data_IF_281727014976
#
_entry.id   IF_281727014976
#
_cell.length_a   1.000
_cell.length_b   1.000
_cell.length_c   1.000
_cell.angle_alpha   90.00
_cell.angle_beta   90.00
_cell.angle_gamma   90.00
#
_symmetry.space_group_name_H-M   'P 1'
#
loop_
_entity.id
_entity.type
_entity.pdbx_description
1 polymer ?
#
# COMPACT_ATOMS: atom_id res chain seq x y z
N UNK A 1 -27.95 32.29 -30.59
CA UNK A 1 -28.95 31.93 -30.10
C UNK A 1 -28.04 31.46 -28.82
N UNK A 2 -28.11 32.47 -27.69
CA UNK A 2 -27.16 32.70 -26.87
C UNK A 2 -27.93 31.99 -25.80
N UNK A 3 -27.83 30.89 -24.88
CA UNK A 3 -28.60 30.00 -23.43
C UNK A 3 -27.64 31.08 -22.41
N UNK A 4 -28.22 31.69 -21.64
CA UNK A 4 -27.77 32.53 -20.23
C UNK A 4 -28.35 31.14 -19.15
N UNK A 5 -27.00 30.77 -18.45
CA UNK A 5 -27.20 29.77 -16.97
C UNK A 5 -28.22 30.54 -16.10
N UNK A 6 -29.07 31.09 -16.22
CA UNK A 6 -30.25 31.42 -15.82
C UNK A 6 -31.40 30.44 -15.93
N UNK A 7 -31.78 29.81 -17.26
CA UNK A 7 -32.76 29.06 -17.48
C UNK A 7 -32.22 27.57 -17.26
N UNK A 8 -31.22 27.16 -16.64
CA UNK A 8 -30.96 25.47 -15.92
C UNK A 8 -31.55 25.61 -14.65
N UNK A 9 -31.59 26.67 -13.59
CA UNK A 9 -31.79 26.40 -12.33
C UNK A 9 -33.66 26.60 -12.19
N UNK A 10 -34.44 26.64 -13.59
CA UNK A 10 -35.99 26.89 -13.57
C UNK A 10 -36.47 25.35 -13.58
N UNK A 11 -35.60 23.90 -14.13
CA UNK A 11 -35.97 22.89 -14.49
C UNK A 11 -36.26 21.43 -13.15
N UNK A 12 -36.04 22.05 -12.09
CA UNK A 12 -35.22 20.93 -11.15
C UNK A 12 -36.73 20.93 -10.23
N UNK A 13 -37.87 21.80 -9.99
CA UNK A 13 -38.45 22.04 -8.97
C UNK A 13 -39.65 21.23 -9.51
N UNK A 14 -39.71 19.61 -9.52
CA UNK A 14 -40.84 18.71 -9.41
C UNK A 14 -40.91 17.89 -9.46
N UNK A 15 -40.69 16.46 -8.42
CA UNK A 15 -41.16 15.07 -9.08
C UNK A 15 -40.61 14.18 -8.06
N UNK A 16 -41.19 13.95 -6.88
CA UNK A 16 -41.51 12.44 -6.62
C UNK A 16 -40.50 12.06 -5.45
N UNK A 17 -40.80 12.03 -4.06
CA UNK A 17 -40.11 11.84 -2.36
C UNK A 17 -40.95 10.22 -2.99
N UNK A 18 -40.16 9.34 -3.04
CA UNK A 18 -40.08 7.67 -2.89
C UNK A 18 -39.86 7.04 -1.72
N UNK A 19 -40.48 7.22 -0.40
CA UNK A 19 -40.33 6.95 0.40
C UNK A 19 -40.04 5.42 0.56
N UNK A 20 -38.94 4.55 0.85
CA UNK A 20 -38.60 3.44 0.68
C UNK A 20 -38.90 2.52 2.47
N UNK A 21 -40.02 2.34 2.83
CA UNK A 21 -39.99 1.32 4.06
C UNK A 21 -39.68 0.02 3.58
N UNK A 22 -38.76 -0.51 3.87
CA UNK A 22 -37.93 -1.53 3.25
C UNK A 22 -37.62 -1.77 4.97
N UNK A 23 -37.99 -3.05 5.47
CA UNK A 23 -36.52 -3.43 6.68
C UNK A 23 -35.06 -3.73 5.80
N UNK A 24 -34.31 -2.50 6.32
CA UNK A 24 -32.60 -3.23 5.49
C UNK A 24 -32.36 -3.90 6.58
N UNK A 25 -32.15 -5.84 5.86
CA UNK A 25 -31.52 -5.92 6.05
C UNK A 25 -30.16 -5.64 6.59
N UNK A 26 -29.37 -5.21 7.33
CA UNK A 26 -28.25 -5.18 7.32
C UNK A 26 -27.09 -6.63 7.51
N UNK A 27 -27.01 -6.94 6.01
CA UNK A 27 -25.81 -8.15 6.07
C UNK A 27 -25.04 -7.38 6.36
N UNK A 28 -24.71 -7.79 8.10
CA UNK A 28 -23.26 -7.64 9.07
C UNK A 28 -22.07 -8.83 8.32
N UNK A 29 -21.66 -8.24 7.00
CA UNK A 29 -20.89 -8.77 6.23
C UNK A 29 -20.38 -7.59 5.40
N UNK A 30 -19.44 -6.71 5.72
CA UNK A 30 -18.65 -6.54 4.12
C UNK A 30 -17.30 -7.04 4.88
N UNK A 31 -17.21 -8.15 4.39
CA UNK A 31 -16.02 -8.84 4.47
C UNK A 31 -15.38 -8.07 3.18
N UNK A 32 -14.07 -7.70 3.30
CA UNK A 32 -12.81 -6.78 2.30
C UNK A 32 -13.30 -7.62 1.07
N UNK A 33 -13.34 -6.95 0.40
CA UNK A 33 -13.59 -7.28 -1.33
C UNK A 33 -12.25 -8.24 -1.70
N UNK A 34 -11.33 -9.19 -1.16
CA UNK A 34 -10.33 -9.76 -1.68
C UNK A 34 -10.57 -9.68 -3.34
N UNK A 35 -9.29 -9.62 -3.80
CA UNK A 35 -9.35 -10.11 -5.01
C UNK A 35 -9.14 -11.45 -5.07
N UNK A 36 -9.77 -12.12 -6.08
CA UNK A 36 -9.24 -13.65 -6.44
C UNK A 36 -8.15 -14.03 -7.25
N UNK A 37 -6.93 -14.64 -6.45
CA UNK A 37 -5.94 -14.19 -6.60
C UNK A 37 -5.20 -15.25 -6.76
N UNK A 38 -5.31 -16.05 -8.22
CA UNK A 38 -5.02 -17.69 -8.59
C UNK A 38 -3.78 -18.35 -8.17
N UNK A 39 -3.19 -17.49 -7.56
CA UNK A 39 -1.96 -17.74 -6.80
C UNK A 39 -1.73 -17.41 -5.54
N UNK A 40 -0.65 -16.82 -5.33
CA UNK A 40 0.13 -16.69 -3.70
C UNK A 40 -0.66 -14.87 -3.30
N UNK A 41 -1.07 -14.59 -2.57
CA UNK A 41 -1.68 -13.33 -2.11
C UNK A 41 -0.90 -13.11 -1.00
N UNK A 42 0.58 -11.89 -1.64
CA UNK A 42 1.79 -11.92 -0.80
C UNK A 42 1.36 -10.42 0.15
N UNK A 43 1.74 -10.63 1.27
CA UNK A 43 1.38 -9.73 2.54
C UNK A 43 2.67 -9.32 3.25
N UNK A 44 2.74 -7.79 3.71
CA UNK A 44 4.39 -7.75 4.78
C UNK A 44 3.63 -7.04 5.90
N UNK A 45 4.21 -8.07 6.62
CA UNK A 45 4.10 -7.05 8.05
C UNK A 45 5.80 -6.04 8.83
N UNK A 46 5.15 -4.75 9.07
CA UNK A 46 5.94 -3.93 10.12
C UNK A 46 6.08 -4.19 11.24
N UNK A 47 6.97 -4.81 12.33
CA UNK A 47 6.92 -4.74 13.64
C UNK A 47 7.51 -3.32 13.96
N UNK A 48 6.35 -2.07 14.49
CA UNK A 48 6.78 -1.09 14.87
C UNK A 48 8.06 -0.96 16.15
N UNK A 49 7.16 -1.90 16.93
CA UNK A 49 7.96 -2.35 18.52
C UNK A 49 9.69 -3.00 17.90
N UNK A 50 9.92 -3.46 16.91
CA UNK A 50 10.79 -3.87 16.99
C UNK A 50 11.99 -3.26 16.04
N UNK A 51 11.24 -2.65 15.47
CA UNK A 51 11.98 -1.75 14.28
C UNK A 51 13.23 -0.42 15.21
N UNK A 52 14.03 -0.35 14.62
CA UNK A 52 15.41 0.72 14.98
C UNK A 52 15.71 1.65 14.10
N UNK A 53 15.32 1.64 13.13
CA UNK A 53 15.58 2.99 12.49
C UNK A 53 16.84 2.59 11.72
N UNK A 54 17.79 1.53 11.56
CA UNK A 54 18.77 1.39 11.02
C UNK A 54 19.32 1.34 9.56
N UNK A 55 18.11 2.03 9.06
CA UNK A 55 18.04 1.97 7.28
C UNK A 55 18.59 1.05 6.19
N UNK A 56 18.96 -0.48 6.91
CA UNK A 56 19.55 -1.71 6.25
C UNK A 56 18.55 -1.93 5.27
N UNK A 57 16.90 -1.65 5.23
CA UNK A 57 15.60 -2.24 4.43
C UNK A 57 16.28 -1.07 3.30
N UNK A 58 16.70 -0.21 3.46
CA UNK A 58 16.68 0.66 2.54
C UNK A 58 17.65 0.54 1.55
N UNK A 59 18.79 0.70 2.08
CA UNK A 59 19.82 0.11 1.14
C UNK A 59 20.30 -1.24 0.50
N UNK A 60 19.58 -2.12 0.96
CA UNK A 60 19.45 -3.87 0.81
C UNK A 60 18.12 -3.60 -0.83
N UNK A 61 17.30 -2.47 -0.59
CA UNK A 61 16.12 -2.47 -1.41
C UNK A 61 16.91 -1.86 -2.25
N UNK A 62 17.76 -0.86 -2.68
CA UNK A 62 18.40 0.09 -3.44
C UNK A 62 19.16 -0.74 -4.14
N UNK A 63 20.35 -1.47 -3.70
CA UNK A 63 21.53 -2.69 -3.97
C UNK A 63 20.56 -3.60 -4.96
N UNK A 64 19.32 -4.37 -4.22
CA UNK A 64 19.23 -5.54 -5.14
C UNK A 64 18.12 -5.19 -6.64
N UNK A 65 17.42 -3.71 -6.11
CA UNK A 65 16.31 -3.75 -7.52
C UNK A 65 17.42 -2.41 -7.89
N UNK A 66 18.58 -2.07 -7.51
CA UNK A 66 18.96 -0.88 -8.67
C UNK A 66 18.33 0.15 -8.95
N UNK A 67 17.87 0.59 -7.70
CA UNK A 67 17.26 1.88 -7.56
C UNK A 67 18.07 3.05 -7.96
N UNK A 68 18.35 4.41 -8.48
CA UNK A 68 18.85 5.17 -9.01
C UNK A 68 18.97 6.07 -7.62
N UNK A 69 19.96 6.96 -7.65
CA UNK A 69 20.08 7.80 -6.94
C UNK A 69 18.90 9.20 -6.78
N UNK A 70 18.75 9.63 -6.02
CA UNK A 70 17.83 10.54 -5.77
C UNK A 70 16.53 10.41 -5.53
N UNK A 71 15.78 9.12 -5.54
CA UNK A 71 14.57 8.36 -5.36
C UNK A 71 14.22 6.89 -4.41
N UNK A 72 13.61 7.12 -4.22
CA UNK A 72 13.49 5.28 -2.87
C UNK A 72 12.07 4.56 -2.99
N UNK A 73 12.22 3.37 -3.10
CA UNK A 73 11.25 2.70 -3.42
C UNK A 73 10.27 2.68 -1.71
N UNK A 74 11.57 2.57 -0.78
CA UNK A 74 11.03 2.44 0.85
C UNK A 74 11.87 3.69 1.60
N UNK A 75 10.90 3.86 2.77
CA UNK A 75 11.90 4.91 3.43
C UNK A 75 11.22 4.84 5.04
N UNK A 76 12.36 4.87 6.07
CA UNK A 76 11.77 5.02 6.94
C UNK A 76 12.09 6.12 7.86
N UNK A 77 11.00 6.56 8.50
CA UNK A 77 10.57 7.53 8.33
C UNK A 77 10.61 7.86 10.26
N UNK A 78 12.03 8.43 10.57
CA UNK A 78 11.71 8.51 12.37
C UNK A 78 10.88 9.91 12.91
N UNK A 79 9.90 9.58 13.73
CA UNK A 79 9.30 10.48 14.56
C UNK A 79 9.36 10.48 16.11
N UNK A 80 9.69 11.61 16.52
CA UNK A 80 9.96 11.75 18.08
C UNK A 80 11.28 12.83 17.93
N UNK A 81 12.20 12.97 19.44
CA UNK A 81 11.91 11.94 20.95
C UNK A 81 10.60 12.28 21.11
N UNK A 82 9.70 11.05 21.73
CA UNK A 82 9.07 11.22 23.24
C UNK A 82 9.15 10.86 24.44
N UNK A 83 9.16 11.91 25.30
CA UNK A 83 9.54 11.59 26.66
C UNK A 83 10.87 12.25 26.77
N UNK A 84 11.49 12.25 28.07
CA UNK A 84 12.36 12.62 28.53
C UNK A 84 13.52 11.42 28.58
N UNK A 85 15.20 12.17 28.61
CA UNK A 85 16.19 11.50 28.71
C UNK A 85 15.94 10.56 30.25
N UNK A 86 16.80 9.61 30.69
CA UNK A 86 17.32 8.60 29.91
C UNK A 86 16.21 8.18 29.13
N UNK A 87 14.17 7.90 29.10
CA UNK A 87 13.66 7.44 28.64
C UNK A 87 12.95 7.73 27.41
N UNK A 88 13.69 8.56 26.48
CA UNK A 88 13.48 9.25 25.38
C UNK A 88 13.41 8.30 23.86
N UNK A 89 12.52 7.78 23.64
CA UNK A 89 12.14 7.31 22.36
C UNK A 89 11.93 7.97 21.07
N UNK A 90 12.00 6.67 19.81
CA UNK A 90 11.63 7.38 19.07
C UNK A 90 10.69 5.88 18.48
N UNK A 91 10.06 6.89 17.07
CA UNK A 91 8.86 5.79 16.76
C UNK A 91 9.60 5.82 14.82
N UNK A 92 9.42 4.96 14.52
CA UNK A 92 10.26 4.55 12.95
C UNK A 92 9.08 3.82 12.17
N UNK A 93 8.31 4.83 11.59
CA UNK A 93 7.63 4.60 10.26
C UNK A 93 8.40 3.78 8.65
N UNK A 94 7.55 2.73 8.53
CA UNK A 94 8.27 2.24 7.17
C UNK A 94 7.11 2.92 5.65
N UNK A 95 7.48 3.81 5.28
CA UNK A 95 6.84 4.62 4.15
C UNK A 95 7.35 3.87 2.69
N UNK A 96 6.66 2.93 1.88
CA UNK A 96 6.26 1.93 1.11
C UNK A 96 5.61 1.45 0.33
N UNK A 97 5.42 1.43 -1.01
CA UNK A 97 3.59 0.52 -1.33
C UNK A 97 3.01 -0.39 -0.49
N UNK A 98 1.59 -0.06 -0.31
CA UNK A 98 0.99 -0.89 0.24
C UNK A 98 0.35 -2.26 -0.40
N UNK A 99 0.80 -1.89 -1.10
CA UNK A 99 0.43 -3.16 -2.63
C UNK A 99 -1.50 -3.42 -2.29
N UNK A 100 -2.48 -2.43 -2.39
CA UNK A 100 -3.65 -2.20 -2.17
C UNK A 100 -4.51 -3.14 -3.29
N UNK A 101 -5.25 -4.32 -2.32
CA UNK A 101 -6.32 -4.99 -3.18
C UNK A 101 -7.37 -3.99 -4.09
N UNK A 102 -8.13 -2.60 -3.59
CA UNK A 102 -8.52 -1.60 -4.03
C UNK A 102 -7.02 -0.49 -4.60
N UNK A 103 -6.33 -0.74 -5.37
CA UNK A 103 -5.36 -0.15 -6.01
C UNK A 103 -6.01 1.16 -6.67
N UNK A 104 -6.08 2.59 -6.26
CA UNK A 104 -6.29 3.72 -7.45
C UNK A 104 -5.09 3.95 -8.08
N UNK A 105 -3.94 3.72 -7.82
CA UNK A 105 -2.82 4.22 -9.24
C UNK A 105 -3.09 2.95 -10.15
N UNK A 106 -4.03 1.66 -10.01
CA UNK A 106 -4.09 0.96 -11.26
C UNK A 106 -5.33 1.92 -12.06
N UNK A 107 -6.40 2.01 -11.11
CA UNK A 107 -7.78 2.56 -11.62
C UNK A 107 -7.74 3.97 -12.56
N UNK A 108 -6.48 4.39 -12.30
CA UNK A 108 -6.10 5.75 -12.89
C UNK A 108 -5.48 5.52 -13.87
N UNK A 109 -4.50 4.51 -14.39
CA UNK A 109 -3.35 4.44 -15.34
C UNK A 109 -4.37 4.03 -16.82
N UNK A 110 -4.05 5.16 -17.35
CA UNK A 110 -4.94 5.02 -18.95
C UNK A 110 -4.56 4.28 -20.00
N UNK A 111 -3.07 3.33 -19.72
CA UNK A 111 -2.67 2.40 -20.38
C UNK A 111 -2.34 0.92 -20.62
N UNK A 112 -3.30 0.96 -18.84
CA UNK A 112 -2.94 -0.35 -17.97
C UNK A 112 -1.81 -0.83 -17.68
N UNK A 113 -0.62 0.01 -18.00
CA UNK A 113 0.96 -0.05 -17.50
C UNK A 113 0.91 -0.47 -15.81
N UNK A 114 0.31 -0.07 -15.31
CA UNK A 114 -0.37 0.04 -13.36
C UNK A 114 -1.03 -1.19 -13.51
N UNK A 115 -1.42 -2.24 -12.62
CA UNK A 115 -2.35 -3.33 -12.43
C UNK A 115 -2.12 -4.44 -11.15
N UNK A 116 -2.64 -4.79 -11.19
CA UNK A 116 -2.20 -6.03 -10.08
C UNK A 116 -2.11 -7.39 -10.97
N UNK A 117 -1.38 -8.05 -10.44
CA UNK A 117 -0.66 -9.69 -11.27
C UNK A 117 -1.96 -10.29 -10.41
N UNK A 118 -2.47 -11.10 -11.22
CA UNK A 118 -3.66 -12.05 -11.11
C UNK A 118 -2.74 -13.59 -10.51
N UNK A 119 -2.10 -13.43 -10.67
CA UNK A 119 -1.01 -14.98 -10.05
C UNK A 119 -0.31 -14.56 -8.32
N UNK A 120 -0.33 -13.37 -7.92
CA UNK A 120 0.34 -13.31 -6.62
C UNK A 120 -0.26 -11.53 -5.89
N UNK A 121 -0.97 -10.95 -6.86
CA UNK A 121 -1.96 -10.38 -5.98
C UNK A 121 -0.60 -8.34 -6.13
N UNK A 122 0.46 -8.88 -6.41
CA UNK A 122 1.10 -7.63 -6.52
C UNK A 122 1.44 -6.76 -7.46
N UNK A 123 0.47 -5.55 -6.93
CA UNK A 123 0.51 -4.26 -7.60
C UNK A 123 1.88 -3.70 -8.46
N UNK A 124 1.59 -3.56 -9.57
CA UNK A 124 2.84 -3.84 -10.61
C UNK A 124 2.63 -2.47 -11.64
N UNK A 125 4.08 -2.14 -12.23
CA UNK A 125 4.12 -1.40 -13.82
C UNK A 125 4.91 -2.32 -14.33
N UNK A 126 4.20 -2.44 -15.92
CA UNK A 126 4.54 -3.02 -17.02
C UNK A 126 5.19 -1.77 -17.57
N UNK A 127 6.93 -1.63 -18.14
CA UNK A 127 7.33 -0.80 -18.27
C UNK A 127 6.96 -0.54 -19.71
N UNK A 128 6.83 -1.56 -20.64
CA UNK A 128 6.69 -1.12 -22.27
C UNK A 128 5.25 -0.31 -22.57
N UNK A 129 4.38 -0.34 -21.55
CA UNK A 129 3.17 0.31 -21.49
C UNK A 129 2.68 1.65 -20.59
N UNK A 130 4.23 2.06 -19.94
CA UNK A 130 3.79 3.37 -19.16
C UNK A 130 4.75 4.53 -19.96
N UNK A 131 3.44 5.32 -20.24
CA UNK A 131 3.94 6.78 -21.01
C UNK A 131 4.44 8.03 -19.97
N UNK A 132 4.45 7.50 -18.47
CA UNK A 132 5.18 8.84 -17.92
C UNK A 132 4.00 9.74 -17.47
N UNK A 133 2.67 9.50 -17.57
CA UNK A 133 1.81 10.52 -17.21
C UNK A 133 1.61 11.19 -16.09
N UNK A 134 2.25 10.41 -15.13
CA UNK A 134 2.35 10.44 -13.58
C UNK A 134 0.95 10.59 -12.44
N UNK A 135 0.19 9.65 -13.52
CA UNK A 135 -1.54 10.09 -12.66
C UNK A 135 -1.75 8.74 -11.89
N UNK A 136 -0.80 7.73 -11.91
CA UNK A 136 -0.72 6.63 -10.92
C UNK A 136 0.08 7.47 -9.59
N UNK A 137 0.91 8.65 -9.62
CA UNK A 137 1.83 8.96 -8.58
C UNK A 137 0.60 9.90 -8.13
N UNK A 138 -0.21 11.28 -8.66
CA UNK A 138 -1.35 12.03 -8.36
C UNK A 138 -2.19 10.95 -7.39
N UNK A 139 -2.53 9.80 -8.09
CA UNK A 139 -3.65 8.74 -7.26
C UNK A 139 -3.53 8.10 -5.86
N UNK A 140 -1.92 7.62 -5.59
CA UNK A 140 -1.37 7.05 -4.88
C UNK A 140 -1.54 7.70 -3.06
N UNK A 141 -2.66 7.72 -2.84
CA UNK A 141 -2.58 8.05 -1.06
C UNK A 141 -1.50 8.20 -0.26
N UNK A 142 -0.59 6.86 -0.21
CA UNK A 142 0.81 7.03 0.46
C UNK A 142 1.69 8.20 -0.12
N UNK A 143 1.43 8.45 -1.87
CA UNK A 143 3.25 9.12 -2.12
C UNK A 143 4.37 7.74 -2.51
N UNK A 144 4.41 7.09 -2.63
CA UNK A 144 5.02 6.21 -2.75
C UNK A 144 5.56 5.47 -4.20
N UNK A 145 4.72 6.14 -4.81
CA UNK A 145 5.55 5.88 -6.49
C UNK A 145 5.80 7.48 -7.11
N UNK A 146 7.19 6.85 -8.01
CA UNK A 146 8.23 8.27 -8.35
C UNK A 146 8.54 7.74 -10.30
N UNK A 147 8.51 8.76 -11.00
CA UNK A 147 9.10 8.66 -11.96
C UNK A 147 10.75 7.68 -12.02
N UNK A 148 10.92 7.00 -12.64
CA UNK A 148 12.52 6.71 -12.24
C UNK A 148 13.14 7.54 -13.20
N UNK A 149 14.32 8.05 -12.89
CA UNK A 149 15.16 9.24 -13.15
C UNK A 149 15.38 8.86 -14.88
N UNK A 150 16.36 7.77 -14.92
CA UNK A 150 16.58 6.93 -15.73
C UNK A 150 15.58 6.68 -16.88
N UNK A 151 15.07 5.66 -16.31
CA UNK A 151 14.01 4.72 -17.38
C UNK A 151 12.33 5.54 -18.00
N UNK A 152 12.45 6.88 -17.18
CA UNK A 152 11.13 7.65 -17.28
C UNK A 152 9.94 6.98 -16.79
N UNK A 153 9.77 5.76 -16.24
CA UNK A 153 8.90 4.44 -16.35
C UNK A 153 8.23 4.91 -14.78
N UNK A 154 7.38 5.09 -14.05
CA UNK A 154 6.60 4.74 -13.04
C UNK A 154 7.40 4.00 -12.21
N UNK A 155 7.98 4.06 -10.86
CA UNK A 155 8.77 2.99 -10.32
C UNK A 155 7.99 3.12 -8.99
N UNK A 156 8.11 1.61 -8.05
CA UNK A 156 7.18 1.76 -6.62
C UNK A 156 8.30 0.02 -5.85
N UNK A 157 8.17 0.30 -4.69
CA UNK A 157 8.19 -1.08 -4.39
C UNK A 157 7.34 -2.27 -5.07
N UNK A 158 8.02 -3.18 -5.13
CA UNK A 158 7.21 -4.48 -6.21
C UNK A 158 7.44 -5.90 -5.57
N UNK A 159 7.89 -5.95 -4.05
CA UNK A 159 7.92 -6.99 -3.17
C UNK A 159 8.60 -7.80 -3.82
N UNK A 160 10.15 -7.14 -4.62
CA UNK A 160 11.36 -7.80 -5.30
C UNK A 160 10.98 -8.89 -6.13
N UNK A 161 9.56 -8.60 -6.95
CA UNK A 161 9.40 -10.06 -7.91
C UNK A 161 9.95 -10.16 -8.61
N UNK A 162 10.90 -9.24 -9.24
CA UNK A 162 11.94 -9.26 -10.47
C UNK A 162 13.03 -9.83 -9.88
N UNK A 163 13.28 -9.84 -8.66
CA UNK A 163 14.67 -9.95 -8.15
C UNK A 163 14.85 -10.99 -6.95
N UNK A 164 14.90 -10.97 -6.16
CA UNK A 164 14.98 -11.84 -4.31
C UNK A 164 13.88 -12.99 -4.96
N UNK A 165 12.23 -12.43 -4.67
CA UNK A 165 11.23 -13.11 -4.96
C UNK A 165 11.28 -13.77 -5.91
N UNK A 166 11.38 -13.89 -7.28
CA UNK A 166 11.65 -14.05 -8.40
C UNK A 166 12.61 -15.52 -8.29
N UNK A 167 13.49 -15.75 -7.37
CA UNK A 167 14.43 -16.92 -6.79
C UNK A 167 13.90 -17.39 -5.75
N UNK A 168 12.76 -17.39 -5.27
CA UNK A 168 12.05 -17.93 -4.20
C UNK A 168 12.85 -17.71 -2.61
N UNK A 169 13.47 -16.32 -2.49
CA UNK A 169 14.16 -15.90 -1.84
C UNK A 169 13.33 -15.04 -0.89
N UNK A 170 13.30 -14.34 0.53
CA UNK A 170 12.56 -13.46 0.94
C UNK A 170 12.72 -12.06 0.14
N UNK A 171 11.82 -11.04 0.70
CA UNK A 171 12.68 -9.80 -0.21
C UNK A 171 13.83 -8.82 0.31
N UNK A 172 14.79 -8.39 -0.44
CA UNK A 172 15.65 -7.74 0.04
C UNK A 172 15.84 -7.41 1.41
N UNK A 173 14.38 -5.67 1.49
CA UNK A 173 14.26 -5.66 2.64
C UNK A 173 13.95 -6.60 4.01
N UNK A 174 13.32 -7.81 3.99
CA UNK A 174 12.98 -8.37 5.02
C UNK A 174 14.57 -9.42 5.19
N UNK A 175 15.33 -10.14 4.45
CA UNK A 175 16.29 -10.50 4.57
C UNK A 175 17.58 -9.78 5.08
N UNK A 176 17.50 -8.14 4.68
CA UNK A 176 18.78 -7.75 6.07
C UNK A 176 18.39 -6.81 6.88
N UNK A 177 17.08 -7.11 7.53
CA UNK A 177 16.75 -6.43 8.76
C UNK A 177 17.20 -7.28 10.23
N UNK A 178 17.76 -6.85 11.05
CA UNK A 178 18.56 -7.34 11.75
C UNK A 178 17.35 -7.32 12.95
N UNK A 179 16.54 -7.02 13.30
CA UNK A 179 15.64 -7.16 14.43
C UNK A 179 14.56 -8.05 14.17
N UNK A 180 14.39 -8.87 12.85
CA UNK A 180 13.50 -9.50 12.28
C UNK A 180 11.97 -8.58 12.48
N UNK A 181 11.93 -7.40 12.08
CA UNK A 181 11.00 -6.25 12.40
C UNK A 181 10.00 -6.25 11.05
N UNK A 182 10.43 -7.17 9.85
CA UNK A 182 10.08 -6.99 8.61
C UNK A 182 9.52 -8.97 8.91
N UNK A 183 8.42 -9.04 8.30
CA UNK A 183 7.72 -10.36 8.02
C UNK A 183 7.10 -10.62 6.77
N UNK A 184 7.27 -11.35 5.61
CA UNK A 184 6.81 -10.89 4.39
C UNK A 184 6.29 -12.67 3.67
N UNK A 185 5.02 -13.09 3.68
CA UNK A 185 4.82 -14.27 3.09
C UNK A 185 2.93 -13.80 2.64
N UNK A 186 2.11 -15.52 2.35
CA UNK A 186 1.17 -15.70 1.34
C UNK A 186 0.63 -15.02 3.22
N UNK A 187 -0.62 -14.49 3.06
CA UNK A 187 -1.93 -14.05 3.62
C UNK A 187 -3.25 -14.92 3.79
N UNK A 188 -3.38 -16.02 2.69
CA UNK A 188 -4.26 -17.27 2.51
C UNK A 188 -3.20 -18.20 3.26
N UNK A 189 -1.96 -18.87 3.44
CA UNK A 189 -2.05 -20.16 4.57
C UNK A 189 -1.60 -19.72 5.56
N UNK A 190 -2.26 -20.17 6.47
CA UNK A 190 -2.38 -19.87 8.02
C UNK A 190 -1.25 -20.51 8.67
N UNK A 191 -0.25 -21.10 8.36
CA UNK A 191 0.83 -21.41 7.87
C UNK A 191 2.09 -20.37 7.77
N UNK A 192 1.70 -19.53 6.97
CA UNK A 192 2.84 -18.51 6.68
C UNK A 192 3.50 -17.93 7.67
N UNK A 193 4.28 -17.16 8.17
CA UNK A 193 4.93 -16.50 9.29
C UNK A 193 4.18 -14.93 9.32
N UNK A 194 3.86 -14.51 8.23
CA UNK A 194 2.92 -13.28 8.28
C UNK A 194 1.51 -13.44 9.20
N UNK A 195 0.79 -15.12 8.18
CA UNK A 195 -0.47 -15.05 9.20
C UNK A 195 -0.25 -15.84 10.58
N UNK A 196 0.48 -15.74 10.95
CA UNK A 196 0.87 -16.53 12.03
C UNK A 196 0.61 -15.72 13.03
N UNK A 197 1.65 -14.48 12.78
CA UNK A 197 1.84 -13.16 13.42
C UNK A 197 0.59 -12.04 13.47
N UNK A 198 -0.17 -12.18 12.49
CA UNK A 198 -1.37 -11.36 12.38
C UNK A 198 -2.43 -11.80 13.10
N UNK A 199 -2.58 -13.41 13.61
CA UNK A 199 -3.52 -13.88 14.85
C UNK A 199 -2.91 -13.58 15.93
N UNK A 200 -2.00 -13.27 16.17
CA UNK A 200 -0.95 -13.40 17.56
C UNK A 200 -0.78 -11.88 17.92
N UNK A 201 -0.92 -10.92 16.92
CA UNK A 201 -0.54 -9.66 17.33
C UNK A 201 -1.54 -8.72 17.14
N UNK A 202 -1.80 -7.90 17.93
CA UNK A 202 -3.00 -6.63 17.20
C UNK A 202 -1.94 -5.65 16.51
N UNK A 203 -2.86 -5.58 15.33
CA UNK A 203 -1.86 -4.65 13.86
C UNK A 203 -3.10 -3.79 13.19
N UNK A 204 -2.33 -3.17 12.72
CA UNK A 204 -3.09 -2.02 12.04
C UNK A 204 -2.52 -1.78 10.57
N UNK A 205 -3.31 -1.05 9.54
CA UNK A 205 -3.54 -0.82 8.07
C UNK A 205 -3.35 0.61 7.88
N UNK A 206 -1.93 1.56 7.61
CA UNK A 206 -1.87 2.52 7.52
C UNK A 206 -3.44 3.37 6.43
N UNK A 207 -3.52 4.13 6.81
CA UNK A 207 -4.84 5.12 5.89
C UNK A 207 -6.35 3.67 5.40
N UNK A 208 -6.08 3.05 6.53
CA UNK A 208 -7.24 1.91 6.21
C UNK A 208 -8.81 2.45 5.50
N UNK A 209 -9.13 3.82 6.22
CA UNK A 209 -10.14 4.42 5.97
C UNK A 209 -10.20 4.93 4.64
N UNK A 210 -9.37 4.66 3.59
CA UNK A 210 -9.46 5.35 2.40
C UNK A 210 -10.04 4.41 1.26
N UNK A 211 -10.00 3.10 2.05
CA UNK A 211 -10.58 1.74 1.33
C UNK A 211 -10.22 1.61 0.54
N UNK A 212 -8.54 1.44 0.07
CA UNK A 212 -8.11 0.95 -0.49
C UNK A 212 -7.56 -0.89 -0.25
N UNK A 213 -7.39 -1.01 0.53
CA UNK A 213 -7.32 -2.41 0.98
C UNK A 213 -6.15 -2.80 1.22
N UNK A 214 -5.36 -2.08 2.06
CA UNK A 214 -3.57 -2.47 1.95
C UNK A 214 -3.19 -4.02 2.35
N UNK A 215 -2.21 -4.26 1.73
CA UNK A 215 -1.37 -5.68 2.03
C UNK A 215 0.06 -5.44 3.38
N UNK A 216 -0.30 -4.20 3.62
CA UNK A 216 0.53 -3.88 4.67
C UNK A 216 0.17 -3.57 6.11
N UNK A 217 0.95 -4.51 7.23
CA UNK A 217 0.11 -4.82 8.44
C UNK A 217 1.37 -3.86 8.93
N UNK A 218 1.09 -3.50 10.14
CA UNK A 218 2.23 -3.12 11.29
C UNK A 218 1.34 -3.10 12.55
N UNK A 219 2.20 -3.51 13.38
CA UNK A 219 2.51 -4.28 15.35
C UNK A 219 2.39 -2.42 15.39
N UNK A 220 1.59 -1.60 16.17
CA UNK A 220 1.74 -0.49 16.21
C UNK A 220 2.65 -0.27 17.46
N UNK A 221 3.83 0.81 17.17
CA UNK A 221 4.30 1.02 18.97
C UNK A 221 3.74 2.45 19.51
N UNK A 222 3.28 1.93 20.79
CA UNK A 222 2.36 3.35 21.45
C UNK A 222 0.89 3.35 21.17
N UNK A 223 0.40 4.33 21.02
CA UNK A 223 -1.11 4.25 20.97
C UNK A 223 -1.22 4.43 19.00
N UNK A 224 -2.17 4.03 18.74
CA UNK A 224 -2.91 4.32 17.50
C UNK A 224 -3.49 6.03 17.33
N UNK A 225 -2.64 6.67 16.92
CA UNK A 225 -3.45 7.77 16.78
C UNK A 225 -4.62 7.91 15.49
N UNK A 226 -5.62 7.52 15.63
CA UNK A 226 -6.75 7.45 14.27
C UNK A 226 -6.98 8.60 13.26
#
# INVERSE_FOLDING_TARGET
>A
MSCSRRQFMAGMGAGALIMMTGPARANAGTLAHSQTIDGVRYGMLHDETACIGCTACMDACREVNQVPQGVSRLEILRTGPVGEFPNADYHFFRKSCQHCDNAPCVHVCPTGASHIRAEDGIVDVNPDLCVGCMYCLAACPYQVRFINPVTRVADKCDFCRKTNLAQGKEPACVASCPTRALVFGNLDDPGSPIAKRLVKETTYRYKQALGTSPKMYRVPKGEIKS
#
